data_IF_447075575943
#
_entry.id   IF_447075575943
#
_cell.length_a   1.000
_cell.length_b   1.000
_cell.length_c   1.000
_cell.angle_alpha   90.00
_cell.angle_beta   90.00
_cell.angle_gamma   90.00
#
_symmetry.space_group_name_H-M   'P 1'
#
loop_
_entity.id
_entity.type
_entity.pdbx_description
1 polymer ?
#
# COMPACT_ATOMS: atom_id res chain seq x y z
N UNK A 1 -9.92 -20.60 4.88
CA UNK A 1 -8.60 -20.37 5.17
C UNK A 1 -8.35 -21.33 6.56
N UNK A 2 -7.83 -21.67 7.34
CA UNK A 2 -7.56 -22.47 8.82
C UNK A 2 -7.47 -21.33 9.49
N UNK A 3 -6.41 -21.28 8.96
CA UNK A 3 -5.62 -20.15 10.27
C UNK A 3 -6.86 -18.71 10.68
N UNK A 4 -7.89 -18.63 9.58
CA UNK A 4 -8.49 -17.62 9.55
C UNK A 4 -10.08 -17.82 10.20
N UNK A 5 -10.20 -19.22 10.39
CA UNK A 5 -11.18 -19.70 11.10
C UNK A 5 -11.91 -19.00 12.45
N UNK A 6 -10.98 -18.86 13.42
CA UNK A 6 -11.05 -18.57 14.67
C UNK A 6 -11.05 -16.99 15.42
N UNK A 7 -10.42 -15.92 14.10
CA UNK A 7 -10.63 -14.80 13.88
C UNK A 7 -12.03 -14.74 14.92
N UNK A 8 -11.90 -13.41 14.95
CA UNK A 8 -13.60 -13.15 15.90
C UNK A 8 -14.69 -12.81 15.28
N UNK A 9 -15.02 -12.49 14.19
CA UNK A 9 -16.15 -11.85 13.43
C UNK A 9 -16.52 -13.59 12.97
N UNK A 10 -16.06 -14.47 12.01
CA UNK A 10 -15.99 -15.84 10.88
C UNK A 10 -16.07 -16.86 12.19
N UNK A 11 -15.74 -16.66 13.67
CA UNK A 11 -15.89 -17.45 14.69
C UNK A 11 -16.96 -17.40 15.45
N UNK A 12 -17.49 -16.10 15.27
CA UNK A 12 -18.71 -15.36 16.02
C UNK A 12 -18.36 -15.01 17.67
N UNK A 13 -17.41 -15.01 17.48
CA UNK A 13 -16.95 -15.02 19.07
C UNK A 13 -17.33 -13.46 19.81
N UNK A 14 -17.42 -12.56 18.79
CA UNK A 14 -17.47 -10.89 19.15
C UNK A 14 -18.83 -10.83 18.74
N UNK A 15 -19.22 -10.92 17.68
CA UNK A 15 -20.98 -10.48 16.98
C UNK A 15 -21.12 -11.12 15.70
N UNK A 16 -22.27 -10.84 15.20
CA UNK A 16 -22.43 -11.94 13.31
C UNK A 16 -22.10 -11.32 12.85
N UNK A 17 -22.00 -11.33 11.53
CA UNK A 17 -21.48 -10.62 10.60
C UNK A 17 -22.29 -9.58 10.15
N UNK A 18 -23.34 -9.96 9.99
CA UNK A 18 -24.27 -8.87 9.52
C UNK A 18 -24.20 -7.30 10.56
N UNK A 19 -24.08 -7.79 11.63
CA UNK A 19 -23.58 -6.47 13.13
C UNK A 19 -22.24 -5.89 12.63
N UNK A 20 -21.24 -6.93 12.24
CA UNK A 20 -19.53 -6.47 11.85
C UNK A 20 -19.99 -5.20 10.20
N UNK A 21 -20.61 -5.79 9.51
CA UNK A 21 -20.80 -5.06 8.06
C UNK A 21 -21.41 -3.86 8.90
N UNK A 22 -22.88 -4.02 9.05
CA UNK A 22 -23.48 -2.62 9.63
C UNK A 22 -22.34 -1.79 10.52
N UNK A 23 -21.51 -1.93 11.36
CA UNK A 23 -20.54 -1.32 11.88
C UNK A 23 -19.77 -0.27 11.04
N UNK A 24 -19.19 -1.33 10.21
CA UNK A 24 -18.30 -0.86 8.89
C UNK A 24 -18.52 -0.15 8.41
N UNK A 25 -20.19 -0.01 7.19
CA UNK A 25 -20.75 0.58 6.84
C UNK A 25 -20.84 2.10 7.34
N UNK A 26 -21.23 2.11 9.06
CA UNK A 26 -21.60 3.11 9.52
C UNK A 26 -19.88 3.91 9.71
N UNK A 27 -19.10 3.37 9.83
CA UNK A 27 -17.27 3.76 9.85
C UNK A 27 -17.39 4.33 8.49
N UNK A 28 -17.41 4.10 7.33
CA UNK A 28 -17.41 4.13 6.31
C UNK A 28 -18.02 5.73 5.76
N UNK A 29 -19.28 5.44 6.54
CA UNK A 29 -20.12 6.82 6.20
C UNK A 29 -19.22 7.92 7.09
N UNK A 30 -19.30 7.73 8.04
CA UNK A 30 -18.34 8.55 9.40
C UNK A 30 -16.76 9.30 8.32
N UNK A 31 -16.16 8.32 7.81
CA UNK A 31 -14.90 8.36 7.11
C UNK A 31 -14.97 8.88 5.48
N UNK A 32 -16.16 8.95 5.21
CA UNK A 32 -16.69 9.76 4.20
C UNK A 32 -16.87 11.18 4.75
N UNK A 33 -17.46 11.61 5.63
CA UNK A 33 -18.46 12.97 6.56
C UNK A 33 -16.91 13.50 7.07
N UNK A 34 -16.07 13.24 7.64
CA UNK A 34 -15.02 13.73 7.73
C UNK A 34 -14.17 14.05 7.27
N UNK A 35 -13.81 13.56 5.63
CA UNK A 35 -12.92 13.75 4.57
C UNK A 35 -13.75 14.85 3.62
N UNK A 36 -14.98 14.69 3.40
CA UNK A 36 -15.21 16.04 2.97
C UNK A 36 -15.53 17.29 3.97
N UNK A 37 -15.57 17.07 5.59
CA UNK A 37 -15.54 18.04 6.20
C UNK A 37 -14.17 18.81 6.34
N UNK A 38 -13.18 18.63 6.06
CA UNK A 38 -11.35 18.93 6.32
C UNK A 38 -11.69 20.19 5.07
N UNK A 39 -13.18 20.75 4.31
CA UNK A 39 -13.11 21.41 3.92
C UNK A 39 -13.38 23.17 4.40
N UNK A 40 -14.32 22.77 5.51
CA UNK A 40 -14.05 24.11 6.74
C UNK A 40 -12.63 23.89 7.38
N UNK A 41 -11.86 23.36 7.40
CA UNK A 41 -10.51 23.42 8.35
C UNK A 41 -9.52 24.33 7.39
N UNK A 42 -9.00 23.32 6.29
CA UNK A 42 -8.02 24.07 4.91
C UNK A 42 -8.27 24.52 4.20
N UNK A 43 -9.82 24.23 3.26
CA UNK A 43 -10.38 24.58 2.17
C UNK A 43 -11.04 23.73 1.99
N UNK A 44 -12.27 24.60 0.73
CA UNK A 44 -13.21 23.89 0.03
C UNK A 44 -12.49 22.68 -1.02
N UNK A 45 -11.89 22.99 -1.69
CA UNK A 45 -10.98 22.47 -2.90
C UNK A 45 -10.35 21.09 -2.01
N UNK A 46 -9.59 21.41 -0.43
CA UNK A 46 -9.02 20.17 0.11
C UNK A 46 -9.66 19.19 0.49
N UNK A 47 -11.43 19.59 1.04
CA UNK A 47 -11.99 18.59 1.36
C UNK A 47 -12.46 18.22 0.16
N UNK A 48 -12.93 18.59 -1.02
CA UNK A 48 -13.24 17.81 -1.72
C UNK A 48 -12.47 16.69 -2.49
N UNK A 49 -11.07 17.23 -2.30
CA UNK A 49 -10.39 16.23 -2.85
C UNK A 49 -9.91 14.59 -2.10
N UNK A 50 -9.84 14.96 -0.46
CA UNK A 50 -9.94 14.24 0.00
C UNK A 50 -11.46 13.62 0.70
N UNK A 51 -12.70 13.86 -0.12
CA UNK A 51 -14.01 12.94 -0.09
C UNK A 51 -13.83 12.28 -1.18
N UNK A 52 -12.95 12.61 -2.45
CA UNK A 52 -12.61 11.93 -3.43
C UNK A 52 -12.27 10.54 -3.10
N UNK A 53 -11.46 11.09 -2.80
CA UNK A 53 -10.25 9.81 -2.45
C UNK A 53 -10.14 8.59 -1.52
N UNK A 54 -11.17 9.26 -0.47
CA UNK A 54 -11.69 8.18 0.48
C UNK A 54 -12.65 7.70 -0.24
N UNK A 55 -13.81 7.87 -1.31
CA UNK A 55 -14.54 7.23 -1.65
C UNK A 55 -14.10 6.28 -3.05
N UNK A 56 -13.27 6.80 -3.65
CA UNK A 56 -12.56 5.78 -4.46
C UNK A 56 -11.65 5.30 -3.86
N UNK A 57 -11.00 5.07 -2.94
CA UNK A 57 -10.69 4.24 -2.05
C UNK A 57 -11.20 3.03 -1.34
N UNK A 58 -12.36 3.56 -0.76
CA UNK A 58 -13.85 2.51 -0.44
C UNK A 58 -14.14 1.52 -1.84
N UNK A 59 -14.15 2.43 -2.18
CA UNK A 59 -15.20 1.55 -3.57
C UNK A 59 -13.88 0.77 -4.31
N UNK A 60 -12.70 1.23 -4.28
CA UNK A 60 -11.87 0.29 -4.76
C UNK A 60 -11.51 -1.14 -4.09
N UNK A 61 -11.59 -1.01 -2.85
CA UNK A 61 -11.20 -1.87 -1.61
C UNK A 61 -12.55 -2.49 -1.99
N UNK A 62 -13.91 -2.10 -1.61
CA UNK A 62 -15.05 -3.02 -1.52
C UNK A 62 -15.38 -3.68 -2.51
N UNK A 63 -15.41 -2.74 -3.68
CA UNK A 63 -16.27 -3.36 -4.92
C UNK A 63 -15.31 -3.98 -6.12
N UNK A 64 -14.21 -3.28 -6.06
CA UNK A 64 -13.11 -3.58 -7.23
C UNK A 64 -11.96 -4.72 -6.92
N UNK A 65 -11.80 -4.59 -5.28
CA UNK A 65 -11.38 -5.92 -5.05
C UNK A 65 -11.77 -6.85 -4.50
N UNK A 66 -12.60 -6.96 -3.55
CA UNK A 66 -13.31 -7.55 -2.54
C UNK A 66 -14.43 -8.30 -3.46
N UNK A 67 -15.45 -7.73 -4.15
CA UNK A 67 -16.19 -8.23 -4.93
C UNK A 67 -16.03 -8.94 -5.85
N UNK A 68 -15.04 -7.99 -6.84
CA UNK A 68 -14.98 -8.30 -8.43
C UNK A 68 -13.72 -9.21 -8.67
N UNK A 69 -12.76 -9.00 -8.00
CA UNK A 69 -11.18 -9.01 -8.77
C UNK A 69 -10.65 -10.18 -7.46
N UNK A 70 -10.88 -10.23 -6.22
CA UNK A 70 -10.28 -11.04 -4.99
C UNK A 70 -10.44 -12.88 -5.76
N UNK A 71 -11.48 -12.83 -6.32
CA UNK A 71 -11.94 -14.52 -6.23
C UNK A 71 -11.65 -14.78 -8.18
N UNK A 72 -11.58 -13.96 -9.20
CA UNK A 72 -11.48 -14.16 -10.16
C UNK A 72 -10.63 -13.56 -10.85
N UNK A 73 -9.47 -12.92 -10.84
CA UNK A 73 -8.19 -12.36 -11.06
C UNK A 73 -7.35 -12.47 -10.18
N UNK A 74 -5.65 -13.06 -10.92
CA UNK A 74 -5.19 -13.11 -10.78
C UNK A 74 -4.01 -11.42 -10.19
N UNK A 75 -4.93 -10.10 -11.35
CA UNK A 75 -4.34 -8.74 -10.81
C UNK A 75 -4.95 -7.86 -9.78
N UNK A 76 -5.85 -8.86 -9.22
CA UNK A 76 -6.59 -8.29 -7.89
C UNK A 76 -5.86 -7.27 -7.47
N UNK A 77 -4.59 -7.62 -7.10
CA UNK A 77 -3.69 -7.10 -6.25
C UNK A 77 -3.35 -5.59 -7.02
N UNK A 78 -2.45 -5.89 -8.15
CA UNK A 78 -2.48 -4.49 -8.72
C UNK A 78 -4.22 -3.74 -9.43
N UNK A 79 -5.16 -4.06 -9.68
CA UNK A 79 -6.28 -3.19 -9.64
C UNK A 79 -7.15 -3.23 -8.57
N UNK A 80 -6.43 -3.47 -7.50
CA UNK A 80 -7.17 -3.30 -5.73
C UNK A 80 -6.17 -2.23 -5.18
N UNK A 81 -5.27 -2.21 -5.74
CA UNK A 81 -3.94 -1.85 -5.25
C UNK A 81 -3.73 -0.23 -4.51
N UNK A 82 -4.85 0.27 -5.44
CA UNK A 82 -5.12 1.87 -5.15
C UNK A 82 -5.82 2.21 -4.05
N UNK A 83 -6.35 1.45 -3.26
CA UNK A 83 -7.43 1.57 -2.18
C UNK A 83 -6.01 2.10 -1.06
N UNK A 84 -4.97 1.14 -1.16
CA UNK A 84 -3.75 1.31 -0.31
C UNK A 84 -2.75 2.71 -0.43
N UNK A 85 -2.96 3.10 -1.57
CA UNK A 85 -2.43 4.56 -1.71
C UNK A 85 -3.54 6.07 -1.12
N UNK A 86 -4.32 5.89 -1.36
CA UNK A 86 -5.47 6.91 -0.87
C UNK A 86 -5.53 7.31 -0.03
N UNK A 87 -5.31 6.46 1.61
CA UNK A 87 -4.86 7.19 2.84
C UNK A 87 -3.51 8.65 2.40
N UNK A 88 -2.75 7.98 2.02
CA UNK A 88 -1.47 8.77 1.69
C UNK A 88 -2.00 10.22 1.25
N UNK A 89 -3.11 9.96 0.13
CA UNK A 89 -2.96 11.13 -1.19
C UNK A 89 -4.37 12.27 -0.05
N UNK A 90 -5.08 11.33 0.70
CA UNK A 90 -6.17 11.76 1.67
C UNK A 90 -5.11 12.95 2.55
N UNK A 91 -4.18 12.07 3.55
CA UNK A 91 -3.26 12.92 4.11
C UNK A 91 -2.62 14.47 3.41
N UNK A 92 -2.17 14.11 1.91
CA UNK A 92 -1.81 14.93 1.49
C UNK A 92 -2.65 16.36 1.02
N UNK A 93 -3.80 15.82 0.39
CA UNK A 93 -4.58 16.76 0.21
C UNK A 93 -5.40 17.47 1.11
N UNK A 94 -5.49 16.78 2.73
CA UNK A 94 -5.51 17.78 3.61
C UNK A 94 -5.29 19.43 4.18
N UNK A 95 -3.65 18.80 3.91
CA UNK A 95 -2.56 20.18 4.08
C UNK A 95 -2.32 20.93 3.28
N UNK A 96 -2.13 20.30 1.95
CA UNK A 96 -1.50 21.31 0.33
C UNK A 96 -2.36 21.73 -0.07
N UNK A 97 -2.09 23.21 -0.13
CA UNK A 97 -2.75 24.38 -0.31
C UNK A 97 -2.86 24.34 -2.01
N UNK A 98 -1.85 24.55 -2.65
CA UNK A 98 -1.47 24.52 -3.98
C UNK A 98 -0.34 23.46 -4.48
N UNK A 99 -0.29 23.52 -5.64
CA UNK A 99 1.20 23.49 -6.45
C UNK A 99 1.89 22.15 -6.55
N UNK A 100 1.89 21.47 -5.44
CA UNK A 100 2.31 19.73 -4.94
C UNK A 100 2.25 18.97 -5.67
N UNK A 101 0.69 18.88 -6.55
CA UNK A 101 0.24 17.34 -6.36
C UNK A 101 0.62 16.45 -7.29
N UNK A 102 2.04 16.62 -7.72
CA UNK A 102 2.90 15.66 -8.58
C UNK A 102 3.43 15.03 -7.63
N UNK A 103 4.08 15.57 -6.10
CA UNK A 103 4.20 14.99 -4.56
C UNK A 103 3.24 14.24 -4.54
N UNK A 104 1.93 14.45 -4.30
CA UNK A 104 1.15 13.60 -3.31
C UNK A 104 0.71 12.25 -4.07
N UNK A 105 1.19 12.63 -5.20
CA UNK A 105 0.80 11.39 -6.50
C UNK A 105 1.93 10.35 -6.41
N UNK A 106 2.85 11.22 -6.09
CA UNK A 106 4.44 10.20 -5.92
C UNK A 106 4.30 10.02 -4.09
N UNK A 107 3.93 10.06 -3.38
CA UNK A 107 3.41 9.81 -2.25
C UNK A 107 2.55 8.60 -2.15
N UNK A 108 1.29 8.81 -2.96
CA UNK A 108 -0.19 7.57 -3.37
C UNK A 108 0.70 6.50 -4.05
N UNK A 109 1.80 6.77 -5.04
CA UNK A 109 2.21 6.01 -5.79
C UNK A 109 3.22 5.02 -5.47
N UNK A 110 4.40 5.49 -4.23
CA UNK A 110 5.04 4.71 -3.59
C UNK A 110 4.08 3.75 -2.82
N UNK A 111 2.90 4.14 -1.95
CA UNK A 111 2.49 2.98 -1.15
C UNK A 111 1.61 2.12 -2.00
N UNK A 112 1.11 2.62 -3.69
CA UNK A 112 0.62 1.68 -4.55
C UNK A 112 1.50 0.81 -5.21
N UNK A 113 2.96 1.48 -5.70
CA UNK A 113 4.05 0.24 -5.94
C UNK A 113 4.41 -0.92 -4.50
N UNK A 114 3.99 -0.28 -3.39
CA UNK A 114 4.57 -1.60 -2.40
C UNK A 114 3.84 -2.40 -2.04
N UNK A 115 2.61 -2.01 -2.03
CA UNK A 115 1.45 -3.21 -2.17
C UNK A 115 1.65 -4.45 -2.95
N UNK A 116 1.95 -4.33 -4.02
CA UNK A 116 2.15 -6.02 -4.82
C UNK A 116 2.97 -6.72 -4.42
N UNK A 117 4.53 -5.62 -4.22
CA UNK A 117 5.64 -7.07 -3.61
C UNK A 117 5.69 -7.08 -1.97
N UNK A 118 4.95 -6.66 -1.16
CA UNK A 118 4.25 -6.72 0.23
C UNK A 118 3.22 -7.89 0.24
N UNK A 119 2.16 -7.93 -0.62
CA UNK A 119 1.05 -8.71 -0.65
C UNK A 119 1.27 -10.24 -1.36
N UNK A 120 2.09 -10.46 -2.48
CA UNK A 120 3.16 -11.08 -3.02
C UNK A 120 3.78 -11.92 -2.25
N UNK A 121 4.64 -11.15 -1.65
CA UNK A 121 6.03 -12.17 -0.34
C UNK A 121 4.85 -12.89 0.22
N UNK A 122 3.81 -12.27 1.21
CA UNK A 122 3.09 -12.82 1.74
C UNK A 122 2.55 -14.14 1.48
N UNK A 123 1.81 -13.90 0.17
CA UNK A 123 0.65 -14.95 -0.49
C UNK A 123 1.63 -16.10 -0.88
N UNK A 124 3.02 -16.02 -1.12
CA UNK A 124 3.94 -17.14 -1.22
C UNK A 124 4.44 -17.90 -0.13
N UNK A 125 4.81 -17.09 1.00
CA UNK A 125 4.85 -17.63 2.15
C UNK A 125 3.41 -18.77 2.69
N UNK A 126 2.44 -18.06 2.09
CA UNK A 126 0.95 -18.85 2.33
C UNK A 126 0.44 -19.66 1.37
N UNK A 127 1.18 -19.66 0.22
CA UNK A 127 1.10 -20.48 -0.77
C UNK A 127 -0.22 -21.47 -0.93
N UNK A 128 0.18 -22.41 0.06
CA UNK A 128 -0.32 -23.70 0.10
C UNK A 128 -2.29 -23.44 0.54
N UNK A 129 -2.49 -22.28 1.68
CA UNK A 129 -3.63 -21.90 2.20
C UNK A 129 -4.43 -21.42 1.28
N UNK A 130 -3.76 -20.17 0.20
CA UNK A 130 -4.43 -19.75 -1.01
C UNK A 130 -5.08 -20.72 -2.23
N UNK A 131 -4.10 -21.91 -2.38
CA UNK A 131 -4.50 -23.46 -3.18
C UNK A 131 -5.59 -23.75 -2.65
N UNK A 132 -5.74 -23.68 -1.71
CA UNK A 132 -6.51 -24.73 -1.34
C UNK A 132 -8.27 -23.71 -1.40
N UNK A 133 -8.11 -22.54 -0.87
CA UNK A 133 -9.45 -22.17 -1.13
C UNK A 133 -9.49 -21.70 -2.21
N UNK A 134 -9.06 -21.87 -3.31
CA UNK A 134 -8.60 -21.23 -4.81
C UNK A 134 -8.96 -20.15 -5.14
N UNK A 135 -7.87 -19.43 -4.34
CA UNK A 135 -8.38 -17.80 -4.83
C UNK A 135 -6.91 -17.97 -5.23
N UNK A 136 -7.25 -16.79 -6.84
CA UNK A 136 -6.21 -17.31 -7.01
C UNK A 136 -5.17 -15.74 -7.70
N UNK A 137 -4.71 -15.65 -6.29
CA UNK A 137 -3.59 -14.94 -6.29
C UNK A 137 -2.60 -14.90 -7.12
N UNK A 138 -1.59 -14.06 -7.52
CA UNK A 138 -0.78 -14.48 -8.57
C UNK A 138 0.40 -15.06 -8.03
N UNK A 139 1.31 -15.20 -7.35
CA UNK A 139 2.07 -16.28 -6.55
C UNK A 139 1.60 -17.23 -6.00
N UNK A 140 0.56 -17.71 -6.14
CA UNK A 140 -0.05 -19.07 -5.33
C UNK A 140 -0.15 -19.46 -6.54
N UNK A 141 -1.05 -19.02 -8.14
CA UNK A 141 -1.19 -19.71 -9.02
C UNK A 141 0.28 -19.99 -10.16
N UNK A 142 1.42 -19.05 -9.98
CA UNK A 142 2.30 -18.90 -10.53
C UNK A 142 3.61 -20.08 -10.07
N UNK A 143 4.50 -20.34 -10.59
CA UNK A 143 5.30 -21.38 -9.90
C UNK A 143 6.39 -20.66 -8.86
N UNK A 144 7.29 -21.37 -7.94
CA UNK A 144 7.79 -20.33 -7.14
C UNK A 144 9.04 -19.72 -7.58
N UNK A 145 9.68 -20.45 -8.67
CA UNK A 145 10.86 -19.37 -9.35
C UNK A 145 10.04 -18.03 -9.55
N UNK A 146 8.76 -18.54 -10.68
CA UNK A 146 8.21 -17.28 -11.27
C UNK A 146 7.89 -16.28 -10.31
N UNK A 147 7.16 -16.46 -9.11
CA UNK A 147 6.82 -15.76 -8.41
C UNK A 147 7.96 -14.66 -7.62
N UNK A 148 8.66 -15.58 -7.42
CA UNK A 148 10.17 -15.29 -6.87
C UNK A 148 10.45 -14.17 -7.80
N UNK A 149 10.78 -14.45 -9.09
CA UNK A 149 10.93 -13.07 -9.85
C UNK A 149 10.62 -11.84 -9.94
N UNK A 150 9.08 -12.65 -10.28
CA UNK A 150 7.86 -11.17 -10.53
C UNK A 150 7.60 -10.08 -8.98
N UNK A 151 7.98 -10.94 -7.30
CA UNK A 151 8.76 -10.54 -6.49
C UNK A 151 9.64 -9.47 -6.60
N UNK A 152 10.47 -10.04 -6.74
CA UNK A 152 11.80 -9.28 -7.37
C UNK A 152 12.03 -8.08 -7.81
N UNK A 153 11.19 -8.03 -9.22
CA UNK A 153 10.91 -7.55 -10.23
C UNK A 153 10.30 -5.90 -9.45
N UNK A 154 9.23 -5.98 -8.72
CA UNK A 154 8.04 -4.65 -7.82
C UNK A 154 9.20 -5.06 -7.13
N UNK A 155 10.12 -5.33 -6.04
CA UNK A 155 10.81 -4.54 -5.04
C UNK A 155 12.02 -4.01 -6.00
N UNK A 156 12.51 -4.26 -7.11
CA UNK A 156 13.57 -3.27 -7.63
C UNK A 156 12.53 -2.15 -8.27
N UNK A 157 11.35 -2.15 -8.56
CA UNK A 157 10.56 -0.97 -9.34
C UNK A 157 10.15 0.15 -8.03
N UNK A 158 9.59 -0.61 -7.10
CA UNK A 158 9.31 0.35 -5.80
C UNK A 158 10.74 0.88 -4.99
N UNK A 159 12.16 -0.02 -5.20
CA UNK A 159 13.19 0.32 -4.69
C UNK A 159 13.37 1.78 -5.23
N UNK A 160 13.26 1.92 -7.26
CA UNK A 160 13.63 3.04 -7.81
C UNK A 160 12.83 4.45 -7.82
N UNK A 161 11.54 3.68 -7.49
CA UNK A 161 10.58 5.00 -7.45
C UNK A 161 10.98 5.56 -6.63
N UNK A 162 11.39 4.67 -4.99
CA UNK A 162 11.14 5.62 -3.74
C UNK A 162 12.43 6.77 -3.55
N UNK A 163 13.19 6.63 -4.80
CA UNK A 163 14.27 7.58 -5.00
C UNK A 163 13.60 8.75 -5.91
N UNK A 164 12.99 9.12 -7.00
CA UNK A 164 11.93 9.80 -7.35
C UNK A 164 11.70 11.06 -6.58
N UNK A 165 11.33 11.26 -5.14
CA UNK A 165 10.95 12.29 -4.60
C UNK A 165 12.31 13.58 -4.56
N UNK A 166 13.42 12.69 -4.22
CA UNK A 166 14.43 13.53 -4.44
C UNK A 166 15.06 14.37 -5.57
N UNK A 167 14.55 14.08 -6.85
CA UNK A 167 14.82 14.71 -8.20
C UNK A 167 13.71 15.79 -8.24
N UNK A 168 12.58 16.20 -7.47
CA UNK A 168 11.88 16.79 -7.54
C UNK A 168 11.95 18.12 -7.33
N UNK A 169 11.35 18.88 -7.90
CA UNK A 169 11.88 20.46 -7.48
C UNK A 169 10.60 21.64 -7.46
N UNK A 170 10.87 22.34 -5.91
CA UNK A 170 9.72 22.77 -5.69
C UNK A 170 9.11 24.13 -7.25
N UNK A 171 8.34 24.04 -8.08
CA UNK A 171 8.31 24.81 -9.27
C UNK A 171 8.50 26.70 -8.74
N UNK A 172 8.39 27.04 -7.44
CA UNK A 172 8.11 28.33 -7.81
C UNK A 172 9.70 28.89 -6.73
N UNK A 173 10.36 27.87 -6.28
CA UNK A 173 11.83 28.45 -5.66
C UNK A 173 12.64 27.54 -6.78
N UNK A 174 12.28 26.82 -7.29
CA UNK A 174 13.47 26.17 -7.91
C UNK A 174 14.44 25.13 -7.02
N UNK A 175 14.39 24.56 -5.43
CA UNK A 175 14.65 23.82 -4.41
C UNK A 175 14.21 22.49 -4.64
N UNK A 176 14.88 21.61 -4.43
CA UNK A 176 14.79 20.54 -4.60
C UNK A 176 13.44 20.09 -2.98
N UNK A 177 12.25 19.17 -3.65
CA UNK A 177 11.84 18.88 -2.19
C UNK A 177 11.73 18.21 -1.43
N UNK A 178 12.55 17.31 -1.63
CA UNK A 178 13.64 16.28 -0.55
C UNK A 178 15.21 16.45 -0.71
N UNK A 179 16.02 16.41 0.54
CA UNK A 179 17.33 16.49 0.96
C UNK A 179 17.56 15.26 0.73
N UNK A 180 19.00 15.38 1.10
CA UNK A 180 20.04 14.28 1.26
C UNK A 180 19.49 13.29 2.51
N UNK A 181 18.86 13.44 3.31
CA UNK A 181 18.79 12.63 4.49
C UNK A 181 17.62 11.73 3.93
N UNK A 182 16.53 12.31 3.52
CA UNK A 182 15.77 11.09 2.82
C UNK A 182 16.48 10.59 1.84
N UNK A 183 17.33 10.73 0.92
CA UNK A 183 17.99 9.94 0.06
C UNK A 183 19.01 8.98 -0.04
N UNK A 184 19.58 9.70 1.31
CA UNK A 184 20.68 8.23 1.92
C UNK A 184 19.87 7.09 2.44
N UNK A 185 18.28 7.56 2.90
CA UNK A 185 17.62 6.44 3.78
C UNK A 185 16.96 5.58 2.60
N UNK A 186 16.26 5.89 2.01
CA UNK A 186 15.68 5.19 0.77
C UNK A 186 16.98 4.66 0.04
N UNK A 187 18.47 5.05 -0.15
CA UNK A 187 19.27 3.99 -1.26
C UNK A 187 19.58 2.84 0.23
N UNK A 188 19.92 3.20 1.55
CA UNK A 188 20.02 2.11 2.19
C UNK A 188 18.71 1.18 2.65
N UNK A 189 18.11 1.41 2.84
CA UNK A 189 16.49 0.74 3.11
C UNK A 189 16.06 -0.15 1.97
N UNK A 190 15.87 0.79 0.85
CA UNK A 190 16.25 0.19 -0.43
C UNK A 190 17.33 -0.65 -0.82
N UNK A 191 18.72 -0.85 -0.79
CA UNK A 191 19.47 -1.72 -0.73
C UNK A 191 19.34 -3.31 0.36
N UNK A 192 18.57 -2.77 1.27
CA UNK A 192 17.81 -4.27 2.13
C UNK A 192 17.29 -4.85 1.70
N UNK A 193 15.59 -4.19 0.94
CA UNK A 193 14.70 -4.70 0.46
C UNK A 193 15.69 -5.38 -0.98
N UNK A 194 16.00 -5.32 -1.34
CA UNK A 194 16.90 -5.69 -3.00
C UNK A 194 17.88 -7.03 -2.54
N UNK A 195 18.82 -6.90 -1.18
CA UNK A 195 19.17 -8.38 -1.10
C UNK A 195 18.56 -9.10 -0.30
N UNK A 196 17.09 -9.08 0.20
CA UNK A 196 16.21 -9.59 0.74
C UNK A 196 15.17 -10.21 -0.44
N UNK A 197 15.08 -9.55 -1.34
CA UNK A 197 14.37 -10.14 -2.97
C UNK A 197 15.21 -10.99 -3.60
N UNK A 198 16.71 -10.48 -3.50
CA UNK A 198 17.70 -11.40 -4.18
C UNK A 198 17.80 -12.92 -3.66
N UNK A 199 17.66 -13.03 -2.28
CA UNK A 199 17.27 -13.81 -1.16
C UNK A 199 16.42 -15.07 -1.38
N UNK A 200 15.31 -14.24 -1.68
CA UNK A 200 13.95 -14.76 -2.28
C UNK A 200 13.57 -15.48 -3.54
N UNK A 201 14.94 -15.13 -4.64
CA UNK A 201 15.28 -15.64 -5.70
C UNK A 201 15.99 -16.80 -5.69
N UNK A 202 16.86 -16.57 -5.09
CA UNK A 202 17.92 -17.80 -4.52
C UNK A 202 17.09 -19.07 -3.90
N UNK A 203 16.62 -19.10 -2.68
CA UNK A 203 16.17 -19.34 -1.89
C UNK A 203 14.33 -19.38 -1.92
N UNK A 204 13.29 -19.97 -2.85
CA UNK A 204 11.94 -19.74 -2.67
C UNK A 204 11.62 -20.47 -1.71
N UNK A 205 11.68 -20.16 -1.04
CA UNK A 205 10.96 -20.62 1.01
C UNK A 205 10.08 -19.89 1.37
N UNK A 206 9.41 -20.43 2.34
CA UNK A 206 7.96 -19.44 3.27
C UNK A 206 9.09 -18.91 3.90
N UNK A 207 10.52 -19.24 4.51
CA UNK A 207 11.12 -18.09 5.78
C UNK A 207 11.64 -17.22 4.53
N UNK A 208 12.35 -17.11 3.34
CA UNK A 208 12.61 -15.64 2.74
C UNK A 208 11.50 -15.22 2.69
N UNK A 209 10.53 -15.77 1.67
CA UNK A 209 9.26 -14.97 1.37
C UNK A 209 8.21 -14.12 2.77
N UNK A 210 8.48 -14.54 4.07
CA UNK A 210 8.25 -14.28 5.21
C UNK A 210 9.44 -13.09 5.57
N UNK A 211 10.27 -13.39 5.84
CA UNK A 211 11.24 -12.28 6.04
C UNK A 211 11.01 -11.29 5.00
N UNK A 212 10.86 -11.08 3.79
CA UNK A 212 10.98 -10.16 3.13
C UNK A 212 9.84 -9.20 3.27
N UNK A 213 8.16 -9.69 3.51
CA UNK A 213 7.34 -9.56 3.68
C UNK A 213 7.62 -8.87 5.10
N UNK A 214 7.95 -9.20 6.23
CA UNK A 214 8.15 -8.63 7.56
C UNK A 214 8.95 -7.14 7.30
N UNK A 215 10.01 -7.25 6.70
CA UNK A 215 11.00 -6.19 6.73
C UNK A 215 10.34 -5.00 5.47
N UNK A 216 9.41 -5.09 4.59
CA UNK A 216 8.57 -4.46 3.82
C UNK A 216 8.20 -3.12 4.20
N UNK A 217 7.37 -3.35 5.98
CA UNK A 217 6.55 -2.49 6.40
C UNK A 217 7.33 -1.28 7.16
N UNK A 218 8.15 -1.92 8.03
CA UNK A 218 9.69 -0.84 8.32
C UNK A 218 10.11 -0.23 7.37
N UNK A 219 10.22 -0.66 6.06
CA UNK A 219 10.79 0.21 5.28
C UNK A 219 10.09 1.08 4.55
N UNK A 220 8.53 0.97 4.51
CA UNK A 220 7.73 2.02 3.82
C UNK A 220 7.93 3.05 5.23
N UNK A 221 7.73 2.36 6.46
CA UNK A 221 7.79 3.83 7.37
C UNK A 221 8.99 4.29 7.61
N UNK A 222 10.11 3.48 7.45
CA UNK A 222 11.28 4.72 7.54
C UNK A 222 11.08 5.43 6.18
N UNK A 223 11.09 4.95 4.85
CA UNK A 223 10.92 6.20 4.25
C UNK A 223 9.74 7.72 4.56
N UNK A 224 8.41 7.18 5.19
CA UNK A 224 7.71 8.19 5.75
C UNK A 224 8.36 9.11 6.40
N UNK A 225 9.15 8.57 7.90
CA UNK A 225 9.91 9.09 8.88
C UNK A 225 10.84 9.91 8.14
N UNK A 226 11.65 9.62 6.96
CA UNK A 226 12.84 10.28 6.46
C UNK A 226 11.94 11.50 5.78
N UNK A 227 10.87 11.25 5.04
CA UNK A 227 10.43 12.29 4.10
C UNK A 227 9.73 13.55 5.44
N UNK A 228 9.28 12.88 6.28
CA UNK A 228 8.72 13.85 7.42
C UNK A 228 10.30 14.81 8.60
N UNK A 229 11.08 13.63 8.38
CA UNK A 229 12.51 14.50 9.01
C UNK A 229 13.32 15.82 8.25
N UNK A 230 13.15 15.27 6.71
CA UNK A 230 13.61 16.08 5.96
C UNK A 230 13.26 17.00 5.21
N UNK A 231 11.73 16.85 5.00
CA UNK A 231 10.85 18.24 5.15
C UNK A 231 10.73 19.16 6.57
N UNK A 232 11.08 19.14 7.09
CA UNK A 232 11.81 19.91 8.79
C UNK A 232 12.74 20.88 9.02
N UNK A 233 13.76 20.23 8.14
CA UNK A 233 15.36 21.03 8.32
C UNK A 233 15.52 21.98 6.79
#
# INVERSE_FOLDING_TARGET
MDRTKERPIPSKRIFPAEKARDFGLVLAGISIACSFGIMYTTGFWNGIWCGVFMVFGLADNILIYSHVLKRKSQLNIILGGFSGGAPAMIGFAAVTLTGLWDFGLIIGGLVFIWIPMHIWALTLHFRDDYQKVNVPMLTAVLSEKTSARVIAGTTLMMVLFSVVPFFLVIPETGEPVMGEVYLYTAIASGALMVILSAWVVSKPTEKSSWVLFKFSSPYLAVLFIALMVDSAL
#
